data_IF_743617906005
#
_entry.id   IF_743617906005
#
_cell.length_a   1.000
_cell.length_b   1.000
_cell.length_c   1.000
_cell.angle_alpha   90.00
_cell.angle_beta   90.00
_cell.angle_gamma   90.00
#
_symmetry.space_group_name_H-M   'P 1'
#
loop_
_entity.id
_entity.type
_entity.pdbx_description
1 polymer ?
#
# COMPACT_ATOMS: atom_id res chain seq x y z
N UNK A 1 -12.47 0.82 50.17
CA UNK A 1 -12.96 0.22 48.46
C UNK A 1 -12.27 -1.10 47.62
N UNK A 2 -12.93 -1.76 46.89
CA UNK A 2 -12.08 -3.12 46.91
C UNK A 2 -12.14 -2.69 45.44
N UNK A 3 -10.91 -3.05 45.34
CA UNK A 3 -9.82 -2.31 43.41
C UNK A 3 -10.20 -4.03 42.75
N UNK A 4 -11.04 -3.79 41.53
CA UNK A 4 -11.08 -4.85 40.75
C UNK A 4 -9.33 -5.51 40.42
N UNK A 5 -8.83 -6.27 40.15
CA UNK A 5 -7.77 -6.84 39.93
C UNK A 5 -7.72 -7.25 38.70
N UNK A 6 -8.41 -7.90 38.13
CA UNK A 6 -9.10 -8.53 36.64
C UNK A 6 -9.35 -7.59 35.68
N UNK A 7 -8.22 -7.13 34.58
CA UNK A 7 -9.11 -6.42 33.86
C UNK A 7 -9.54 -7.31 32.52
N UNK A 8 -10.63 -6.63 31.65
CA UNK A 8 -10.90 -7.59 30.64
C UNK A 8 -10.78 -6.59 29.30
N UNK A 9 -11.08 -6.92 28.21
CA UNK A 9 -10.93 -6.05 27.13
C UNK A 9 -12.21 -6.47 25.96
N UNK A 10 -12.84 -6.15 24.70
CA UNK A 10 -13.22 -6.33 24.04
C UNK A 10 -12.61 -5.86 22.66
N UNK A 11 -12.96 -7.06 21.66
CA UNK A 11 -12.76 -6.83 20.09
C UNK A 11 -14.00 -7.01 19.77
N UNK A 12 -14.18 -5.49 18.55
CA UNK A 12 -15.68 -5.62 17.60
C UNK A 12 -15.31 -5.55 15.89
N UNK A 13 -16.02 -6.37 15.66
CA UNK A 13 -16.26 -6.25 14.01
C UNK A 13 -17.32 -5.70 13.44
N UNK A 14 -16.80 -4.53 12.66
CA UNK A 14 -17.84 -3.59 12.28
C UNK A 14 -17.94 -3.79 10.30
N UNK A 15 -18.94 -3.85 9.82
CA UNK A 15 -19.00 -4.40 8.18
C UNK A 15 -19.04 -2.83 7.42
N UNK A 16 -18.06 -2.73 7.14
CA UNK A 16 -18.14 -1.52 5.79
C UNK A 16 -17.70 -1.75 4.56
N UNK A 17 -18.05 -0.77 3.57
CA UNK A 17 -17.34 -0.31 2.19
C UNK A 17 -16.27 0.46 1.95
N UNK A 18 -15.36 0.12 1.12
CA UNK A 18 -14.37 1.01 0.75
C UNK A 18 -14.48 1.30 -0.37
N UNK A 19 -14.70 2.69 -0.21
CA UNK A 19 -14.72 3.92 -1.92
C UNK A 19 -13.33 4.54 -1.97
N UNK A 20 -13.49 4.89 -3.37
CA UNK A 20 -11.95 5.86 -3.42
C UNK A 20 -12.63 6.85 -3.30
N UNK A 21 -11.23 7.90 -2.73
CA UNK A 21 -11.41 9.46 -2.80
C UNK A 21 -10.22 10.13 -2.66
N UNK A 22 -9.80 11.49 -2.29
CA UNK A 22 -8.72 11.90 -2.15
C UNK A 22 -8.49 12.77 -0.99
N UNK A 23 -7.44 12.92 -0.07
CA UNK A 23 -7.00 13.87 1.21
C UNK A 23 -6.03 14.61 0.34
N UNK A 24 -6.66 15.83 0.82
CA UNK A 24 -5.50 16.91 0.61
C UNK A 24 -4.82 17.46 1.42
N UNK A 25 -3.58 17.39 1.69
CA UNK A 25 -3.05 17.82 2.77
C UNK A 25 -1.52 18.42 1.79
N UNK A 26 -1.48 19.46 1.48
CA UNK A 26 -0.18 20.17 0.83
C UNK A 26 -0.37 19.55 -0.75
N UNK A 27 -0.67 18.45 -1.24
CA UNK A 27 -0.95 18.07 -2.19
C UNK A 27 -1.88 17.06 -2.22
N UNK A 28 -2.60 16.35 -3.33
CA UNK A 28 -3.69 15.44 -3.16
C UNK A 28 -3.01 13.76 -3.45
N UNK A 29 -3.53 13.18 -2.12
CA UNK A 29 -3.37 11.88 -2.33
C UNK A 29 -4.71 11.07 -2.30
N UNK A 30 -4.81 9.85 -3.51
CA UNK A 30 -5.95 8.99 -4.01
C UNK A 30 -5.13 7.82 -2.72
N UNK A 31 -6.81 7.72 -2.44
CA UNK A 31 -6.71 6.82 -1.35
C UNK A 31 -7.94 5.98 -1.00
N UNK A 32 -8.63 5.10 -0.42
CA UNK A 32 -9.88 4.59 -0.44
C UNK A 32 -10.33 4.74 0.70
N UNK A 33 -11.74 5.42 1.28
CA UNK A 33 -12.32 5.76 2.62
C UNK A 33 -12.69 4.29 2.98
N UNK A 34 -12.87 4.07 3.70
CA UNK A 34 -13.73 3.01 4.38
C UNK A 34 -15.07 3.45 5.62
N UNK A 35 -16.23 3.06 4.83
CA UNK A 35 -17.15 3.72 5.58
C UNK A 35 -18.01 2.48 6.11
N UNK A 36 -18.44 2.87 7.22
CA UNK A 36 -18.73 1.64 8.79
C UNK A 36 -20.64 1.67 8.33
N UNK A 37 -20.77 0.22 9.13
CA UNK A 37 -22.49 0.42 9.74
C UNK A 37 -22.48 1.14 10.74
N UNK A 38 -21.93 1.45 11.28
CA UNK A 38 -21.85 2.43 12.82
C UNK A 38 -21.79 3.77 12.53
N UNK A 39 -21.24 4.34 10.76
CA UNK A 39 -21.48 5.58 10.58
C UNK A 39 -19.93 5.64 11.17
N UNK A 40 -18.78 5.67 11.39
CA UNK A 40 -17.80 6.18 11.14
C UNK A 40 -17.32 6.13 9.94
N UNK A 41 -15.95 6.62 9.49
CA UNK A 41 -15.30 6.57 8.45
C UNK A 41 -13.68 6.25 8.70
N UNK A 42 -13.25 5.68 7.83
CA UNK A 42 -11.75 5.76 8.26
C UNK A 42 -11.19 6.28 7.00
N UNK A 43 -10.40 8.37 7.23
CA UNK A 43 -10.55 8.37 6.27
C UNK A 43 -8.83 9.48 6.82
N UNK A 44 -7.77 8.67 6.99
CA UNK A 44 -6.26 9.10 7.67
C UNK A 44 -6.89 9.44 9.27
N UNK A 45 -7.96 9.57 9.32
CA UNK A 45 -8.54 9.74 10.48
C UNK A 45 -9.86 8.76 10.97
N UNK A 46 -10.09 8.56 11.97
CA UNK A 46 -11.06 7.34 12.15
C UNK A 46 -12.40 8.13 12.65
N UNK A 47 -13.27 8.21 11.77
CA UNK A 47 -14.02 9.46 12.33
C UNK A 47 -15.66 9.28 12.79
N UNK A 48 -16.48 10.18 12.73
CA UNK A 48 -17.62 9.94 12.94
C UNK A 48 -18.21 10.92 11.69
N UNK A 49 -19.41 10.32 11.65
CA UNK A 49 -20.10 11.11 10.42
C UNK A 49 -20.30 12.66 10.20
N UNK A 50 -20.43 13.28 11.64
CA UNK A 50 -19.98 15.14 11.35
C UNK A 50 -19.24 15.08 11.06
N UNK A 51 -17.92 15.03 11.69
CA UNK A 51 -16.39 14.82 11.67
C UNK A 51 -16.09 15.23 10.12
N UNK A 52 -16.55 13.49 9.67
CA UNK A 52 -16.15 13.45 8.31
C UNK A 52 -17.04 14.87 7.19
N UNK A 53 -17.89 15.16 7.63
CA UNK A 53 -18.79 16.28 6.97
C UNK A 53 -18.41 17.63 6.68
N UNK A 54 -17.48 17.59 7.79
CA UNK A 54 -16.50 18.57 8.25
C UNK A 54 -15.22 19.20 7.02
N UNK A 55 -14.78 17.59 7.43
CA UNK A 55 -13.65 17.03 6.56
C UNK A 55 -14.05 17.60 5.55
N UNK A 56 -15.00 16.93 4.70
CA UNK A 56 -15.58 17.43 2.98
C UNK A 56 -15.68 18.37 3.13
N UNK A 57 -16.69 19.27 3.47
CA UNK A 57 -16.62 20.92 3.65
C UNK A 57 -15.34 21.89 3.76
N UNK A 58 -14.61 21.49 3.96
CA UNK A 58 -13.51 22.43 4.96
C UNK A 58 -12.06 22.04 3.88
N UNK A 59 -12.24 20.96 2.71
CA UNK A 59 -11.67 20.35 1.90
C UNK A 59 -10.11 19.55 2.48
N UNK A 60 -10.51 18.79 3.10
CA UNK A 60 -9.64 17.73 4.07
C UNK A 60 -10.05 16.53 3.02
N UNK A 61 -10.88 16.08 3.24
CA UNK A 61 -11.44 14.84 1.94
C UNK A 61 -11.62 15.87 0.35
N UNK A 62 -11.93 15.40 -0.37
CA UNK A 62 -12.31 16.04 -1.19
C UNK A 62 -12.36 14.86 -2.73
N UNK A 63 -13.63 15.06 -3.29
CA UNK A 63 -14.09 14.11 -4.43
C UNK A 63 -13.42 14.62 -6.11
N UNK A 64 -12.48 15.55 -6.15
CA UNK A 64 -11.86 16.07 -7.06
C UNK A 64 -10.51 16.46 -6.75
N UNK A 65 -9.76 17.08 -8.14
CA UNK A 65 -8.46 17.63 -8.14
C UNK A 65 -8.56 18.45 -9.04
N UNK A 66 -8.22 19.61 -8.91
CA UNK A 66 -8.28 21.23 -10.23
C UNK A 66 -6.92 20.50 -10.95
N UNK A 67 -7.53 21.20 -12.32
CA UNK A 67 -5.98 20.99 -13.18
C UNK A 67 -5.03 21.82 -12.84
N UNK A 68 -3.50 20.93 -13.40
CA UNK A 68 -2.40 21.26 -13.29
C UNK A 68 -2.14 20.93 -11.35
N UNK A 69 -2.83 19.87 -11.11
CA UNK A 69 -2.28 19.67 -9.79
C UNK A 69 -1.63 18.23 -9.74
N UNK A 70 -1.26 17.73 -8.74
CA UNK A 70 -0.79 16.43 -8.74
C UNK A 70 -1.52 15.43 -8.08
N UNK A 71 -1.41 14.36 -8.34
CA UNK A 71 -2.53 13.53 -7.86
C UNK A 71 -1.33 12.18 -7.27
N UNK A 72 -1.23 11.76 -6.32
CA UNK A 72 -0.06 10.91 -5.30
C UNK A 72 -0.67 9.52 -5.34
N UNK A 73 -0.37 8.53 -5.96
CA UNK A 73 -1.27 7.24 -5.78
C UNK A 73 -0.08 6.20 -5.08
N UNK A 74 -0.69 6.27 -3.71
CA UNK A 74 0.31 5.02 -2.92
C UNK A 74 0.83 3.96 -3.69
N UNK A 75 2.39 3.61 -3.66
CA UNK A 75 3.34 2.26 -4.33
C UNK A 75 2.87 2.66 -5.39
N UNK A 76 2.67 3.50 -6.42
CA UNK A 76 2.55 3.09 -7.74
C UNK A 76 3.02 4.26 -8.94
N UNK A 77 2.81 5.91 -8.34
CA UNK A 77 3.43 6.85 -8.89
C UNK A 77 2.49 8.42 -8.77
N UNK A 78 3.21 9.37 -9.09
CA UNK A 78 2.77 10.74 -9.43
C UNK A 78 2.32 11.45 -10.11
N UNK A 79 1.43 11.65 -10.72
CA UNK A 79 0.91 12.72 -11.77
C UNK A 79 0.66 13.93 -11.45
N UNK A 80 0.46 14.79 -12.73
CA UNK A 80 0.28 15.97 -13.09
C UNK A 80 -0.98 16.22 -13.91
N UNK A 81 -1.97 16.24 -13.57
CA UNK A 81 -3.26 16.20 -14.31
C UNK A 81 -4.03 16.94 -14.96
N UNK A 82 -5.12 16.93 -15.83
CA UNK A 82 -5.68 18.05 -16.50
C UNK A 82 -6.87 17.32 -16.82
N UNK A 83 -8.28 18.60 -17.51
CA UNK A 83 -9.78 17.98 -17.88
C UNK A 83 -10.07 16.90 -16.76
N UNK A 84 -10.13 17.31 -15.93
CA UNK A 84 -10.87 16.22 -14.41
C UNK A 84 -12.52 16.09 -14.73
N UNK A 85 -12.84 14.96 -14.35
CA UNK A 85 -14.09 15.26 -14.82
C UNK A 85 -14.66 14.12 -13.80
N UNK A 86 -15.08 15.09 -12.95
CA UNK A 86 -15.54 14.43 -10.91
C UNK A 86 -16.92 13.97 -11.00
N UNK A 87 -17.19 12.23 -10.64
CA UNK A 87 -18.97 12.41 -10.06
C UNK A 87 -19.91 12.86 -8.94
N UNK A 88 -18.88 13.77 -7.93
CA UNK A 88 -19.15 14.49 -6.78
C UNK A 88 -18.57 15.85 -6.96
N UNK A 89 -19.63 16.82 -6.16
CA UNK A 89 -19.26 18.03 -5.34
C UNK A 89 -19.30 17.86 -4.12
N UNK A 90 -19.15 18.23 -3.13
CA UNK A 90 -19.07 18.26 -1.56
C UNK A 90 -20.35 17.90 -0.80
N UNK A 91 -21.49 18.41 -1.20
CA UNK A 91 -22.45 18.13 -0.39
C UNK A 91 -23.30 16.59 -1.13
N UNK A 92 -23.47 16.53 -2.59
CA UNK A 92 -23.13 14.78 -2.99
C UNK A 92 -22.36 14.02 -2.50
N UNK A 93 -21.06 14.23 -2.59
CA UNK A 93 -20.21 13.05 -1.73
C UNK A 93 -20.43 12.90 -0.42
N UNK A 94 -20.63 13.89 0.68
CA UNK A 94 -21.33 13.42 2.14
C UNK A 94 -22.46 12.57 1.79
N UNK A 95 -23.81 12.91 0.87
CA UNK A 95 -24.96 12.32 0.64
C UNK A 95 -24.49 10.97 0.00
N UNK A 96 -23.76 10.98 -0.51
CA UNK A 96 -23.48 9.18 -1.26
C UNK A 96 -22.76 8.19 0.16
N UNK A 97 -22.09 8.94 0.73
CA UNK A 97 -21.49 8.45 1.93
C UNK A 97 -22.70 8.03 3.16
N UNK A 98 -23.63 9.28 3.18
CA UNK A 98 -24.62 8.90 3.83
C UNK A 98 -25.23 7.53 3.48
N UNK A 99 -25.61 7.58 1.94
CA UNK A 99 -26.64 5.57 1.67
C UNK A 99 -25.60 5.29 1.60
N UNK A 100 -24.10 4.96 1.74
CA UNK A 100 -23.87 3.60 2.03
C UNK A 100 -23.82 3.00 3.41
N UNK A 101 -23.71 4.20 4.60
CA UNK A 101 -23.95 3.38 6.09
C UNK A 101 -25.52 3.33 5.90
N UNK A 102 -26.56 3.73 5.24
CA UNK A 102 -27.68 3.50 5.42
C UNK A 102 -27.92 2.31 4.61
N UNK A 103 -27.21 1.24 3.55
CA UNK A 103 -27.60 0.44 2.64
C UNK A 103 -27.08 -0.58 4.10
N UNK A 104 -25.20 -0.11 4.62
CA UNK A 104 -25.29 -1.52 5.57
C UNK A 104 -25.98 -1.32 7.07
N UNK A 105 -27.02 -0.44 6.99
CA UNK A 105 -27.29 -0.18 8.76
C UNK A 105 -28.75 0.37 8.61
N UNK A 106 -29.55 0.24 7.25
CA UNK A 106 -30.83 0.69 6.96
C UNK A 106 -32.10 1.07 8.61
N UNK A 107 -32.01 0.72 9.41
CA UNK A 107 -32.42 1.61 10.49
C UNK A 107 -31.41 2.10 11.43
N UNK A 108 -30.09 2.34 10.89
CA UNK A 108 -28.78 3.45 12.02
C UNK A 108 -29.24 3.54 13.44
N UNK A 109 -29.17 1.92 13.82
CA UNK A 109 -29.14 1.63 14.83
C UNK A 109 -27.80 1.59 15.37
N UNK A 110 -27.18 1.95 16.69
CA UNK A 110 -25.80 2.20 17.09
C UNK A 110 -25.16 2.61 16.36
N UNK A 111 -25.65 3.94 15.58
CA UNK A 111 -24.63 4.78 15.19
C UNK A 111 -23.71 5.47 16.34
N UNK A 112 -22.87 5.73 15.67
CA UNK A 112 -21.43 5.98 16.53
C UNK A 112 -20.99 7.56 16.82
N UNK A 113 -21.42 8.20 17.61
CA UNK A 113 -21.07 9.59 18.34
C UNK A 113 -19.78 9.91 18.71
N UNK A 114 -18.60 10.83 18.14
CA UNK A 114 -17.78 11.02 18.78
C UNK A 114 -17.87 11.69 19.89
N UNK A 115 -17.12 11.33 21.08
CA UNK A 115 -17.27 11.94 22.68
C UNK A 115 -15.81 12.19 22.33
N UNK A 116 -15.20 13.48 22.62
CA UNK A 116 -13.81 13.59 23.06
C UNK A 116 -13.32 13.47 24.05
N UNK A 117 -12.81 12.49 24.45
CA UNK A 117 -12.22 11.86 25.99
C UNK A 117 -10.82 13.08 26.03
N UNK A 118 -10.12 13.49 27.30
CA UNK A 118 -9.03 13.78 27.44
C UNK A 118 -8.91 13.22 28.63
N UNK A 119 -7.55 13.01 28.94
CA UNK A 119 -7.14 12.50 30.28
C UNK A 119 -5.48 12.67 30.15
N UNK A 120 -5.55 13.92 31.27
CA UNK A 120 -4.70 14.70 31.48
C UNK A 120 -3.78 15.21 30.60
N UNK A 121 -4.30 15.51 29.45
CA UNK A 121 -3.97 16.89 28.68
C UNK A 121 -3.87 15.82 27.35
N UNK A 122 -4.15 14.65 27.30
CA UNK A 122 -3.78 13.43 25.98
C UNK A 122 -5.45 13.12 25.61
N UNK A 123 -5.34 13.37 24.61
CA UNK A 123 -6.76 12.95 23.50
C UNK A 123 -6.37 11.98 23.28
N UNK A 124 -7.59 10.83 23.65
CA UNK A 124 -8.01 9.65 23.88
C UNK A 124 -9.39 9.16 22.55
N UNK A 125 -8.46 9.13 21.54
CA UNK A 125 -9.53 8.45 20.41
C UNK A 125 -9.55 7.20 20.32
N UNK A 126 -10.87 6.59 19.27
CA UNK A 126 -10.31 5.49 18.97
C UNK A 126 -9.81 5.00 17.97
N UNK A 127 -8.80 4.51 17.34
CA UNK A 127 -8.51 4.16 15.88
C UNK A 127 -9.36 2.63 15.20
N UNK A 128 -9.45 2.75 13.99
CA UNK A 128 -9.94 1.48 13.21
C UNK A 128 -8.97 1.62 11.54
N UNK A 129 -8.57 0.92 11.06
CA UNK A 129 -7.80 0.44 9.93
C UNK A 129 -9.43 -0.92 9.28
N UNK A 130 -9.43 -0.75 8.11
CA UNK A 130 -10.11 -1.47 6.83
C UNK A 130 -8.93 -2.86 7.14
N UNK A 131 -9.83 -3.74 6.67
CA UNK A 131 -9.27 -5.28 6.08
C UNK A 131 -10.28 -5.08 5.27
N UNK A 132 -9.31 -5.15 4.16
CA UNK A 132 -10.21 -5.84 2.84
C UNK A 132 -10.05 -7.33 2.68
N UNK A 133 -11.37 -8.22 2.55
CA UNK A 133 -11.57 -9.19 2.82
C UNK A 133 -12.64 -9.90 1.27
N UNK A 134 -12.38 -11.44 1.28
CA UNK A 134 -13.90 -12.07 0.58
C UNK A 134 -14.60 -13.17 1.20
N UNK A 135 -15.51 -13.25 1.04
CA UNK A 135 -16.32 -14.03 1.78
C UNK A 135 -15.73 -15.74 0.82
N UNK A 136 -15.62 -16.60 2.33
CA UNK A 136 -15.16 -18.19 1.64
C UNK A 136 -16.20 -18.92 2.36
N UNK A 137 -17.94 -18.89 1.16
CA UNK A 137 -18.90 -19.84 1.33
C UNK A 137 -18.57 -21.13 1.10
N UNK A 138 -18.98 -22.13 2.66
CA UNK A 138 -19.30 -23.61 2.80
C UNK A 138 -19.82 -24.10 1.85
N UNK A 139 -21.01 -23.72 1.89
CA UNK A 139 -22.52 -23.71 0.93
C UNK A 139 -22.90 -22.05 0.22
N UNK A 140 -23.71 -22.34 -1.13
CA UNK A 140 -24.56 -21.29 -1.75
C UNK A 140 -25.18 -20.55 -0.52
N UNK A 141 -26.14 -21.38 0.70
CA UNK A 141 -26.79 -20.37 1.42
C UNK A 141 -26.42 -19.92 2.76
N UNK A 142 -24.93 -20.12 2.81
CA UNK A 142 -24.15 -19.55 4.04
C UNK A 142 -24.31 -18.16 4.93
N UNK A 143 -25.14 -18.36 5.68
CA UNK A 143 -25.00 -17.24 6.38
C UNK A 143 -23.92 -16.45 7.08
N UNK A 144 -23.03 -17.21 7.60
CA UNK A 144 -21.95 -16.86 8.22
C UNK A 144 -20.49 -17.03 7.59
N UNK A 145 -20.61 -16.15 5.87
CA UNK A 145 -19.14 -17.29 5.41
C UNK A 145 -18.03 -17.04 5.98
N UNK A 146 -17.14 -17.52 5.96
CA UNK A 146 -15.30 -17.17 6.60
C UNK A 146 -15.12 -16.14 5.80
N UNK A 147 -14.26 -15.15 6.46
CA UNK A 147 -13.94 -13.76 6.12
C UNK A 147 -12.55 -13.96 5.55
N UNK A 148 -12.23 -14.06 4.51
CA UNK A 148 -10.45 -14.15 4.27
C UNK A 148 -9.91 -13.09 4.12
N UNK A 149 -8.89 -12.49 4.82
CA UNK A 149 -8.64 -11.52 5.03
C UNK A 149 -6.91 -10.97 4.07
N UNK A 150 -7.54 -10.10 2.97
CA UNK A 150 -6.37 -9.78 2.00
C UNK A 150 -5.28 -8.48 1.97
N UNK A 151 -4.27 -9.08 1.13
CA UNK A 151 -3.75 -7.34 0.67
C UNK A 151 -3.88 -6.75 -0.32
N UNK A 152 -3.29 -5.56 -0.87
CA UNK A 152 -3.55 -4.92 -1.99
C UNK A 152 -2.49 -3.65 -2.69
N UNK A 153 -2.46 -3.83 -3.92
CA UNK A 153 -1.24 -2.53 -4.39
C UNK A 153 -2.87 -2.10 -5.72
N UNK A 154 -2.13 -1.01 -5.86
CA UNK A 154 -2.45 -0.15 -6.74
C UNK A 154 -2.10 -0.65 -8.22
N UNK A 155 -2.20 -0.77 -9.46
CA UNK A 155 -2.12 -0.65 -10.82
C UNK A 155 -3.02 -0.01 -11.65
N UNK A 156 -2.77 0.08 -12.70
CA UNK A 156 -3.94 0.19 -14.16
C UNK A 156 -4.28 -0.99 -14.93
N UNK A 157 -5.62 -0.73 -15.17
CA UNK A 157 -5.96 -2.11 -16.20
C UNK A 157 -6.18 -0.99 -17.27
N UNK A 158 -5.62 -1.64 -18.80
CA UNK A 158 -6.00 -0.80 -19.78
C UNK A 158 -6.96 -1.73 -20.85
N UNK A 159 -8.03 -0.61 -21.16
CA UNK A 159 -9.20 -1.61 -22.25
C UNK A 159 -9.14 -0.04 -23.55
N UNK A 160 -9.19 -0.97 -24.64
CA UNK A 160 -9.04 0.49 -25.79
C UNK A 160 -8.31 1.87 -25.88
N UNK A 161 -7.18 1.62 -25.40
CA UNK A 161 -6.51 2.92 -25.25
C UNK A 161 -7.46 4.27 -23.66
N UNK A 162 -7.95 3.41 -23.02
CA UNK A 162 -8.14 4.41 -21.92
C UNK A 162 -7.38 3.05 -20.40
N UNK A 163 -7.83 3.88 -19.85
CA UNK A 163 -6.75 3.31 -17.94
C UNK A 163 -7.62 3.28 -17.11
N UNK A 164 -7.88 2.69 -16.03
CA UNK A 164 -8.70 2.27 -15.21
C UNK A 164 -7.52 2.38 -14.02
N UNK A 165 -8.20 3.21 -12.84
CA UNK A 165 -6.92 2.78 -12.04
C UNK A 165 -7.64 1.56 -10.77
N UNK A 166 -7.00 0.16 -11.36
CA UNK A 166 -7.70 -0.94 -10.63
C UNK A 166 -7.06 -1.50 -8.81
N UNK A 167 -7.54 -1.39 -8.25
CA UNK A 167 -7.01 -2.34 -6.89
C UNK A 167 -7.37 -3.31 -6.53
N UNK A 168 -5.92 -4.39 -6.76
CA UNK A 168 -5.25 -5.64 -7.01
C UNK A 168 -5.14 -6.16 -6.09
N UNK A 169 -6.36 -7.20 -5.07
CA UNK A 169 -5.98 -7.57 -4.07
C UNK A 169 -5.62 -9.32 -4.21
N UNK A 170 -4.84 -9.64 -3.20
CA UNK A 170 -4.33 -10.41 -3.16
C UNK A 170 -4.61 -11.26 -1.97
N UNK A 171 -5.19 -12.90 -1.83
CA UNK A 171 -5.71 -13.37 -1.02
C UNK A 171 -4.73 -14.83 -0.82
N UNK A 172 -5.10 -15.54 0.40
CA UNK A 172 -4.34 -16.21 1.11
C UNK A 172 -4.03 -17.67 0.24
N UNK A 173 -5.05 -17.52 -0.24
CA UNK A 173 -5.73 -19.18 -1.07
C UNK A 173 -5.42 -18.77 -2.57
N UNK A 174 -3.96 -17.65 -3.20
CA UNK A 174 -3.84 -17.44 -4.56
C UNK A 174 -4.38 -16.85 -5.67
N UNK A 175 -5.87 -16.48 -4.78
CA UNK A 175 -7.00 -15.49 -6.03
C UNK A 175 -5.95 -14.24 -5.63
N UNK A 176 -5.93 -13.31 -6.78
CA UNK A 176 -5.87 -12.18 -7.10
C UNK A 176 -7.32 -11.72 -7.43
N UNK A 177 -7.76 -10.57 -6.94
CA UNK A 177 -8.77 -9.92 -7.37
C UNK A 177 -8.69 -8.39 -7.91
N UNK A 178 -9.09 -8.19 -9.45
CA UNK A 178 -9.03 -6.75 -9.62
C UNK A 178 -10.40 -5.97 -9.69
N UNK A 179 -9.99 -4.87 -8.69
CA UNK A 179 -11.54 -4.29 -7.98
C UNK A 179 -11.36 -3.07 -8.47
N UNK A 180 -12.28 -2.18 -7.81
CA UNK A 180 -12.26 -1.03 -8.46
C UNK A 180 -12.84 -0.71 -9.96
N UNK A 181 -13.18 -1.65 -10.58
CA UNK A 181 -14.02 -1.86 -11.79
C UNK A 181 -15.27 -2.24 -11.63
N UNK A 182 -16.30 -2.02 -13.22
CA UNK A 182 -17.32 -2.17 -13.11
C UNK A 182 -17.61 -3.46 -12.20
N UNK A 183 -17.06 -4.41 -12.49
CA UNK A 183 -17.29 -5.87 -11.99
C UNK A 183 -15.75 -6.47 -11.34
N UNK A 184 -15.47 -6.65 -10.43
CA UNK A 184 -14.58 -7.61 -10.01
C UNK A 184 -14.28 -9.00 -11.05
N UNK A 185 -12.85 -8.80 -11.10
CA UNK A 185 -12.32 -10.14 -11.90
C UNK A 185 -11.11 -10.80 -10.98
N UNK A 186 -11.71 -12.27 -11.05
CA UNK A 186 -10.96 -12.92 -10.20
C UNK A 186 -9.71 -13.76 -11.17
N UNK A 187 -8.75 -13.49 -11.09
CA UNK A 187 -7.66 -14.60 -11.55
C UNK A 187 -6.61 -15.28 -10.24
N UNK A 188 -5.90 -15.98 -11.29
CA UNK A 188 -4.59 -16.30 -10.71
C UNK A 188 -3.15 -15.24 -10.48
N UNK A 189 -2.17 -16.18 -10.52
CA UNK A 189 -0.90 -15.23 -10.44
C UNK A 189 -0.71 -15.63 -12.11
N UNK A 190 -0.68 -16.73 -12.87
CA UNK A 190 -0.27 -17.16 -14.03
C UNK A 190 -1.13 -16.07 -15.37
N UNK A 191 -1.81 -16.05 -14.63
CA UNK A 191 -3.20 -14.56 -15.71
C UNK A 191 -2.36 -13.31 -15.08
N UNK A 192 -2.26 -13.18 -14.04
CA UNK A 192 -1.97 -11.54 -13.94
C UNK A 192 -0.62 -11.36 -14.59
N UNK A 193 0.04 -12.30 -14.18
CA UNK A 193 1.70 -12.12 -15.12
C UNK A 193 1.68 -12.34 -16.36
N UNK A 194 0.66 -12.97 -17.28
CA UNK A 194 -0.10 -12.81 -18.96
C UNK A 194 -0.39 -11.35 -18.92
N UNK A 195 -1.24 -11.26 -18.15
CA UNK A 195 -1.42 -9.52 -18.70
C UNK A 195 -1.05 -8.34 -18.18
N UNK A 196 0.09 -8.46 -17.32
CA UNK A 196 1.35 -7.96 -17.29
C UNK A 196 1.76 -8.13 -18.69
N UNK A 197 2.51 -9.49 -19.16
CA UNK A 197 3.05 -9.24 -20.46
C UNK A 197 2.79 -8.90 -21.50
N UNK A 198 1.14 -8.59 -21.48
CA UNK A 198 -0.01 -8.37 -23.03
C UNK A 198 0.10 -6.24 -22.85
N UNK A 199 0.70 -5.96 -21.81
CA UNK A 199 0.28 -4.91 -21.53
C UNK A 199 -0.98 -4.48 -20.90
N UNK A 200 -1.55 -5.10 -20.58
CA UNK A 200 -3.29 -4.68 -20.12
C UNK A 200 -3.08 -4.66 -18.57
N UNK A 201 -2.28 -5.02 -17.75
CA UNK A 201 -2.02 -4.41 -16.55
C UNK A 201 -0.85 -3.53 -16.44
N UNK A 202 -0.39 -2.09 -16.58
CA UNK A 202 0.70 -1.40 -16.32
C UNK A 202 0.70 -1.04 -15.17
N UNK A 203 1.71 -0.04 -14.78
CA UNK A 203 2.12 0.81 -13.26
C UNK A 203 2.40 2.46 -14.14
N UNK A 204 2.65 1.91 -15.44
CA UNK A 204 3.23 3.43 -16.23
C UNK A 204 1.68 3.78 -17.45
N UNK A 205 1.57 5.07 -17.08
CA UNK A 205 0.60 5.64 -18.51
C UNK A 205 1.17 6.82 -18.92
N UNK A 206 1.43 6.79 -20.95
CA UNK A 206 1.72 7.84 -21.18
C UNK A 206 0.54 9.27 -20.97
N UNK A 207 1.78 10.31 -21.35
CA UNK A 207 0.97 11.31 -21.55
C UNK A 207 -0.10 11.77 -22.04
N UNK A 208 -1.03 12.50 -22.14
CA UNK A 208 -2.29 12.33 -22.52
C UNK A 208 -3.56 11.06 -22.67
N UNK A 209 -3.33 10.01 -22.08
CA UNK A 209 -4.32 9.09 -21.87
C UNK A 209 -4.93 9.68 -20.47
N UNK A 210 -6.27 9.17 -20.67
CA UNK A 210 -7.55 9.07 -20.17
C UNK A 210 -7.84 7.78 -19.14
N UNK A 211 -7.36 8.71 -17.17
CA UNK A 211 -7.62 7.40 -16.27
C UNK A 211 -8.87 7.47 -15.48
N UNK A 212 -9.62 6.71 -15.77
CA UNK A 212 -10.68 6.48 -14.88
C UNK A 212 -10.73 5.74 -13.96
N UNK A 213 -11.42 6.28 -12.66
CA UNK A 213 -11.39 5.83 -11.08
C UNK A 213 -12.85 5.45 -11.04
N UNK A 214 -13.13 4.11 -11.00
CA UNK A 214 -14.50 3.99 -10.93
C UNK A 214 -15.14 4.24 -9.32
N UNK A 215 -16.33 4.60 -9.51
CA UNK A 215 -16.94 5.74 -8.34
C UNK A 215 -16.42 6.68 -7.76
N UNK A 216 -15.67 7.70 -8.80
CA UNK A 216 -14.98 8.63 -8.42
C UNK A 216 -15.04 9.51 -9.35
N UNK A 217 -14.40 9.19 -10.80
CA UNK A 217 -14.18 10.75 -11.94
C UNK A 217 -13.00 9.53 -12.80
N UNK A 218 -12.53 10.76 -13.86
CA UNK A 218 -11.76 10.34 -14.37
C UNK A 218 -10.92 11.88 -14.93
N UNK A 219 -9.59 11.72 -15.09
CA UNK A 219 -9.01 12.73 -15.73
C UNK A 219 -8.28 12.42 -17.07
N UNK A 220 -7.52 13.57 -17.41
CA UNK A 220 -6.24 13.08 -18.39
C UNK A 220 -4.67 13.12 -17.96
N UNK A 221 -3.86 12.68 -18.19
CA UNK A 221 -2.55 12.60 -17.76
C UNK A 221 -1.98 13.84 -18.54
N UNK A 222 -1.23 14.95 -17.75
CA UNK A 222 -0.39 15.55 -18.12
C UNK A 222 1.09 15.24 -18.15
N UNK A 223 1.63 14.65 -17.45
CA UNK A 223 2.70 14.56 -16.64
C UNK A 223 3.12 13.22 -16.09
N UNK A 224 4.03 12.69 -15.83
CA UNK A 224 4.38 11.68 -14.53
C UNK A 224 5.66 12.18 -13.92
N UNK A 225 5.20 12.49 -12.71
CA UNK A 225 6.72 13.10 -11.80
C UNK A 225 7.51 11.89 -11.05
N UNK A 226 6.96 10.81 -11.15
CA UNK A 226 7.61 9.20 -10.77
C UNK A 226 6.59 8.47 -11.08
N UNK A 227 7.03 6.94 -11.28
CA UNK A 227 6.29 5.78 -11.60
C UNK A 227 7.04 4.56 -10.82
N UNK A 228 6.25 3.67 -10.68
CA UNK A 228 7.19 2.93 -10.00
C UNK A 228 6.91 1.67 -10.89
N UNK A 229 7.83 1.23 -11.79
CA UNK A 229 8.38 0.25 -12.76
C UNK A 229 7.24 -1.43 -12.05
N UNK A 230 6.67 -2.05 -13.33
CA UNK A 230 6.08 -2.93 -13.24
C UNK A 230 6.45 -4.07 -12.75
N UNK A 231 7.78 -4.76 -12.88
CA UNK A 231 8.47 -5.90 -12.45
C UNK A 231 8.78 -5.58 -10.93
N UNK A 232 8.65 -4.52 -10.72
CA UNK A 232 8.58 -4.23 -8.75
C UNK A 232 7.27 -3.98 -8.30
N UNK A 233 6.29 -3.87 -8.88
CA UNK A 233 4.73 -4.64 -8.57
C UNK A 233 4.54 -5.96 -8.53
N UNK A 234 5.31 -6.72 -9.89
CA UNK A 234 5.41 -7.78 -9.62
C UNK A 234 6.17 -8.76 -8.25
N UNK A 235 7.27 -7.97 -8.13
CA UNK A 235 7.48 -8.31 -6.71
C UNK A 235 7.12 -8.01 -5.61
N UNK A 236 6.22 -7.41 -5.43
CA UNK A 236 5.43 -6.83 -4.40
C UNK A 236 4.39 -8.07 -4.36
N UNK A 237 3.65 -8.12 -5.49
CA UNK A 237 2.37 -8.70 -5.13
C UNK A 237 3.13 -10.53 -4.77
N UNK A 238 4.44 -10.99 -5.49
CA UNK A 238 4.75 -12.14 -5.37
C UNK A 238 4.80 -12.42 -3.82
N UNK A 239 5.68 -11.46 -3.17
CA UNK A 239 5.66 -10.97 -1.73
C UNK A 239 4.56 -11.20 -0.93
N UNK A 240 3.61 -10.64 -1.02
CA UNK A 240 2.41 -10.43 -0.44
C UNK A 240 1.57 -11.78 -0.95
N UNK A 241 1.89 -12.62 -1.93
CA UNK A 241 1.47 -13.74 -1.61
C UNK A 241 1.86 -14.93 -0.66
N UNK A 242 3.13 -14.87 -0.79
CA UNK A 242 4.50 -15.74 0.53
C UNK A 242 4.08 -15.40 1.72
N UNK A 243 3.93 -14.11 2.29
CA UNK A 243 3.21 -13.35 3.85
C UNK A 243 2.13 -13.90 3.62
N UNK A 244 1.14 -14.12 3.26
CA UNK A 244 0.10 -14.40 3.01
C UNK A 244 -0.41 -15.64 3.08
N UNK A 245 0.76 -16.85 2.80
CA UNK A 245 0.77 -18.23 3.09
C UNK A 245 1.35 -18.68 4.79
N UNK A 246 2.05 -17.34 4.87
CA UNK A 246 3.22 -17.44 6.58
C UNK A 246 4.53 -18.11 5.93
N UNK A 247 4.76 -17.47 4.34
CA UNK A 247 6.19 -18.28 4.03
C UNK A 247 6.59 -16.65 4.70
N UNK A 248 8.38 -16.75 4.72
CA UNK A 248 9.16 -15.92 4.66
C UNK A 248 9.33 -14.44 3.61
N UNK A 249 8.97 -13.43 4.19
CA UNK A 249 9.12 -12.59 2.71
C UNK A 249 10.93 -12.35 2.18
N UNK A 250 10.86 -11.74 0.93
CA UNK A 250 11.85 -11.56 0.30
C UNK A 250 13.03 -10.81 0.78
N UNK A 251 12.50 -9.96 1.87
CA UNK A 251 13.59 -9.12 3.09
C UNK A 251 14.54 -9.69 4.10
N UNK A 252 13.18 -10.91 4.39
CA UNK A 252 13.65 -11.82 5.33
C UNK A 252 14.68 -13.33 4.81
N UNK A 253 14.18 -13.55 3.59
CA UNK A 253 15.15 -14.45 3.02
C UNK A 253 16.65 -13.70 2.39
N UNK A 254 16.64 -12.56 2.02
CA UNK A 254 17.73 -11.67 2.12
C UNK A 254 18.52 -11.39 3.52
N UNK A 255 17.92 -11.24 3.86
CA UNK A 255 18.64 -11.28 5.53
C UNK A 255 19.72 -12.18 5.98
N UNK A 256 18.62 -13.33 5.77
CA UNK A 256 19.13 -14.78 5.91
C UNK A 256 20.15 -15.37 5.41
N UNK A 257 19.92 -15.08 3.84
CA UNK A 257 21.39 -14.89 2.81
C UNK A 257 22.66 -13.48 3.36
N UNK A 258 22.22 -12.58 3.74
CA UNK A 258 22.94 -11.79 4.35
C UNK A 258 23.86 -12.13 5.59
N UNK A 259 23.43 -12.95 6.89
CA UNK A 259 24.05 -13.38 7.66
C UNK A 259 24.82 -14.55 7.32
N UNK A 260 24.28 -15.08 6.31
CA UNK A 260 24.96 -16.52 5.86
C UNK A 260 26.43 -16.35 5.20
N UNK A 261 26.64 -14.89 4.40
CA UNK A 261 27.43 -14.74 3.78
C UNK A 261 28.44 -13.61 4.80
N UNK A 262 27.56 -13.30 5.84
CA UNK A 262 28.61 -12.68 6.97
C UNK A 262 29.46 -14.11 7.84
N UNK A 263 29.15 -14.84 8.27
CA UNK A 263 29.54 -16.20 8.79
C UNK A 263 30.04 -17.05 7.79
N UNK A 264 29.61 -17.21 6.83
CA UNK A 264 30.61 -17.66 5.71
C UNK A 264 30.94 -17.17 4.31
N UNK A 265 31.81 -16.03 4.09
CA UNK A 265 32.02 -15.38 2.83
C UNK A 265 32.36 -16.40 2.00
N UNK A 266 31.44 -17.24 1.10
CA UNK A 266 32.02 -17.96 -0.29
C UNK A 266 31.36 -17.47 -1.35
N UNK A 267 32.08 -17.90 -2.82
CA UNK A 267 31.71 -17.04 -3.57
C UNK A 267 30.04 -17.51 -4.03
N UNK A 268 30.00 -19.20 -3.51
CA UNK A 268 28.36 -19.13 -3.62
C UNK A 268 27.60 -18.27 -2.81
N UNK A 269 27.82 -18.50 -1.65
CA UNK A 269 27.06 -17.28 -0.42
C UNK A 269 26.78 -16.18 -1.41
N UNK A 270 27.60 -14.99 -1.73
CA UNK A 270 27.24 -14.04 -2.19
C UNK A 270 26.79 -14.31 -3.61
N UNK A 271 26.39 -15.12 -4.42
CA UNK A 271 25.78 -15.55 -5.35
C UNK A 271 24.16 -15.24 -4.72
N UNK A 272 24.29 -16.06 -3.90
CA UNK A 272 22.76 -16.41 -2.75
C UNK A 272 22.11 -15.18 -2.64
N UNK A 273 23.15 -14.65 -2.02
CA UNK A 273 22.45 -12.97 -1.34
C UNK A 273 22.57 -11.77 -2.78
N UNK A 274 23.08 -12.35 -3.60
CA UNK A 274 22.66 -11.49 -4.92
C UNK A 274 21.56 -12.03 -5.48
N UNK A 275 21.11 -13.25 -5.55
CA UNK A 275 19.84 -13.59 -5.94
C UNK A 275 18.35 -13.01 -5.25
N UNK A 276 18.85 -13.77 -3.86
CA UNK A 276 18.13 -13.15 -3.03
C UNK A 276 17.54 -11.50 -2.92
N UNK A 277 19.04 -10.72 -2.96
CA UNK A 277 19.06 -9.02 -2.93
C UNK A 277 17.96 -8.58 -4.07
N UNK A 278 18.17 -9.01 -5.49
CA UNK A 278 17.32 -8.71 -6.45
C UNK A 278 16.21 -9.10 -6.40
N UNK A 279 15.64 -9.91 -5.78
CA UNK A 279 13.65 -10.83 -5.54
C UNK A 279 13.50 -10.03 -4.72
N UNK A 280 13.95 -9.29 -3.29
CA UNK A 280 13.64 -7.47 -2.96
C UNK A 280 12.94 -6.71 -3.72
N UNK A 281 11.81 -6.37 -3.54
CA UNK A 281 11.42 -5.19 -4.17
C UNK A 281 12.03 -3.73 -3.36
N UNK A 282 12.29 -2.72 -4.52
CA UNK A 282 13.48 -1.78 -4.48
C UNK A 282 12.93 -0.65 -2.93
N UNK A 283 11.96 -0.29 -3.14
CA UNK A 283 11.66 0.44 -1.87
C UNK A 283 11.84 -0.12 -0.37
N UNK A 284 11.74 -1.86 -0.48
CA UNK A 284 12.09 -2.41 0.82
C UNK A 284 13.75 -2.64 0.63
N UNK A 285 14.58 -2.75 -0.24
CA UNK A 285 16.25 -2.81 0.02
C UNK A 285 16.67 -2.42 1.02
N UNK A 286 16.28 -0.71 1.21
CA UNK A 286 16.86 0.07 2.20
C UNK A 286 16.68 -0.59 3.80
N UNK A 287 15.96 -1.85 3.99
CA UNK A 287 15.34 -2.27 4.92
C UNK A 287 16.47 -3.54 5.32
N UNK A 288 16.79 -4.06 4.57
CA UNK A 288 17.97 -5.41 4.62
C UNK A 288 18.77 -5.07 5.23
N UNK A 289 19.89 -4.23 5.85
CA UNK A 289 20.52 -3.62 6.32
C UNK A 289 20.31 -3.05 7.80
N UNK A 290 21.07 -2.48 8.55
CA UNK A 290 20.80 -1.83 9.70
C UNK A 290 20.28 -0.51 9.18
N UNK A 291 19.79 0.40 10.15
CA UNK A 291 19.16 1.63 9.85
C UNK A 291 20.18 2.56 9.93
N UNK A 292 21.27 2.85 10.22
CA UNK A 292 21.99 3.46 9.53
C UNK A 292 22.94 3.59 8.20
N UNK A 293 23.06 2.24 8.12
CA UNK A 293 24.04 1.76 6.86
C UNK A 293 22.86 1.57 5.78
N UNK A 294 21.92 1.52 6.18
CA UNK A 294 20.80 0.46 5.24
C UNK A 294 21.35 -1.01 4.74
N UNK A 295 21.03 -0.44 3.16
CA UNK A 295 21.40 -1.61 2.43
C UNK A 295 22.71 -1.21 1.84
N UNK A 296 23.84 -0.71 2.31
CA UNK A 296 24.74 -0.09 1.44
C UNK A 296 26.12 -1.43 1.57
N UNK A 297 26.07 -2.09 3.13
CA UNK A 297 27.20 -3.07 3.18
C UNK A 297 26.80 -4.18 2.31
N UNK A 298 25.37 -4.18 2.07
CA UNK A 298 24.80 -5.89 0.91
C UNK A 298 25.37 -5.81 -0.59
N UNK A 299 25.55 -3.92 -1.05
CA UNK A 299 25.65 -3.92 -1.97
C UNK A 299 27.38 -3.66 -2.22
N UNK A 300 27.91 -3.15 -1.51
CA UNK A 300 29.08 -3.36 -1.25
C UNK A 300 29.50 -5.23 -1.64
N UNK A 301 29.12 -5.92 -0.96
CA UNK A 301 29.24 -7.24 -0.93
C UNK A 301 28.99 -7.68 -2.08
N UNK A 302 27.93 -7.29 -2.92
CA UNK A 302 27.55 -8.15 -4.41
C UNK A 302 28.21 -7.42 -5.71
N UNK A 303 28.16 -5.61 -5.48
CA UNK A 303 28.31 -5.36 -6.50
C UNK A 303 29.80 -4.72 -6.28
N UNK A 304 30.50 -4.31 -5.35
CA UNK A 304 31.96 -3.87 -4.97
C UNK A 304 32.18 -2.94 -3.87
N UNK A 305 33.15 -2.26 -3.25
CA UNK A 305 33.49 -1.60 -2.32
C UNK A 305 32.70 0.06 -3.07
N UNK A 306 32.98 -0.20 -3.87
CA UNK A 306 33.06 1.65 -4.51
C UNK A 306 31.08 1.97 -4.11
N UNK A 307 30.44 0.88 -4.31
CA UNK A 307 28.74 1.07 -3.68
C UNK A 307 28.84 2.04 -2.64
N UNK A 308 29.93 2.03 -1.31
CA UNK A 308 29.69 2.99 -0.23
C UNK A 308 29.47 4.79 -0.92
N UNK A 309 30.21 5.33 -2.40
CA UNK A 309 29.87 6.45 -2.46
C UNK A 309 28.58 6.85 -2.32
N UNK A 310 28.22 6.28 -2.57
CA UNK A 310 25.88 6.03 -3.21
C UNK A 310 26.14 6.73 -1.97
N UNK A 311 26.28 6.40 -0.80
CA UNK A 311 25.36 6.80 0.89
C UNK A 311 25.23 7.92 1.19
N UNK A 312 24.48 8.13 1.77
CA UNK A 312 23.74 9.71 1.69
C UNK A 312 25.06 10.77 3.15
N UNK A 313 25.54 9.74 3.90
CA UNK A 313 26.44 9.91 5.12
C UNK A 313 28.05 10.45 4.59
N UNK A 314 28.34 9.73 3.74
CA UNK A 314 29.70 9.23 2.57
C UNK A 314 29.52 10.62 2.13
N UNK A 315 28.73 11.42 0.89
CA UNK A 315 28.21 12.10 0.27
C UNK A 315 28.40 13.09 0.88
N UNK A 316 27.71 13.48 2.12
CA UNK A 316 27.56 14.66 2.83
C UNK A 316 29.28 15.30 3.20
N UNK A 317 29.75 13.95 3.91
CA UNK A 317 31.10 13.84 4.34
C UNK A 317 32.17 14.27 3.42
N UNK A 318 31.65 14.00 2.13
CA UNK A 318 32.48 13.87 0.92
C UNK A 318 32.68 15.59 0.66
N UNK A 319 31.30 16.03 0.94
CA UNK A 319 31.27 17.75 0.33
C UNK A 319 31.49 18.80 1.31
N UNK A 320 31.55 18.08 2.58
CA UNK A 320 32.20 19.04 3.85
C UNK A 320 33.54 19.04 4.02
N UNK A 321 34.30 17.91 3.05
CA UNK A 321 35.74 17.77 3.67
C UNK A 321 36.07 17.30 4.29
N UNK A 322 35.03 16.64 5.35
CA UNK A 322 35.79 15.84 6.30
C UNK A 322 35.73 14.53 6.58
N UNK A 323 36.10 13.62 7.78
CA UNK A 323 36.66 12.14 7.44
C UNK A 323 35.38 11.33 7.08
N UNK A 324 35.81 10.64 5.77
CA UNK A 324 35.05 10.02 4.87
C UNK A 324 34.10 8.38 6.24
N UNK A 325 33.13 8.46 6.27
CA UNK A 325 32.82 7.32 6.82
C UNK A 325 32.94 5.52 5.86
N UNK A 326 33.48 4.88 6.81
CA UNK A 326 34.33 3.41 6.02
C UNK A 326 32.85 1.90 6.68
N UNK A 327 32.89 1.58 5.58
CA UNK A 327 31.60 -0.12 6.05
C UNK A 327 32.85 -1.06 5.95
N UNK A 328 33.15 -1.83 6.82
CA UNK A 328 33.64 -3.00 6.62
C UNK A 328 33.43 -3.82 5.91
N UNK A 329 33.35 -5.04 4.55
CA UNK A 329 32.56 -5.81 4.72
C UNK A 329 33.65 -7.21 4.11
N UNK A 330 33.23 -8.57 4.68
CA UNK A 330 33.95 -9.72 4.29
C UNK A 330 34.22 -9.92 2.90
N UNK A 331 35.00 -10.09 2.30
CA UNK A 331 35.71 -10.45 1.03
C UNK A 331 35.55 -12.35 0.81
N UNK A 332 34.71 -12.21 -0.06
CA UNK A 332 34.47 -14.29 -0.39
C UNK A 332 36.13 -14.77 -1.03
N UNK A 333 35.87 -15.80 0.31
CA UNK A 333 37.02 -16.51 -0.35
C UNK A 333 36.68 -18.11 -1.40
N UNK A 334 37.75 -17.92 -2.22
CA UNK A 334 37.88 -19.57 -2.42
C UNK A 334 37.69 -20.61 -1.91
N UNK A 335 36.62 -21.28 -2.43
CA UNK A 335 36.53 -22.76 -1.84
C UNK A 335 37.50 -23.55 -2.15
N UNK A 336 38.18 -24.14 -1.05
CA UNK A 336 39.53 -25.03 -0.93
C UNK A 336 38.50 -25.72 -1.16
N UNK A 337 38.68 -26.68 -2.16
CA UNK A 337 37.91 -27.79 -2.18
C UNK A 337 38.58 -28.84 -0.79
N UNK A 338 37.42 -29.37 0.01
CA UNK A 338 37.93 -30.88 0.80
C UNK A 338 37.18 -32.05 0.40
#
# INVERSE_FOLDING_TARGET
MINPTTRVYRKQLIEGFSIPAIIHNGSYFFVDIDVYADGRVECWHFEDIEHFKKDVRRGWVVSGIPDNNEISIHGLGSWTIINGSWLFDKESFIDYVLKLIKELNPALENIYQYSQKTVNGIKIGESGNGSVYKEHKRTPNDLFPEKITGESVNLFYKVNNEYYLTKVLVFPDLTISLSRLEKTVDINLEEFEELINKEIIVSEIPAGSIVNIYGLGSFTVQEAQYTTDIKEKLLEVRDLIKELKGEPSAIDVCREAYQRYIDHPTLNNKEQLKISYEAVPDHQKMYVGDMDTKDTAVRMIIYGEQEIENWSHYRVAKAMGEKLPTIQVPTPKEESDE
#
